data_IF_159958733705
#
_entry.id   IF_159958733705
#
_cell.length_a   1.000
_cell.length_b   1.000
_cell.length_c   1.000
_cell.angle_alpha   90.00
_cell.angle_beta   90.00
_cell.angle_gamma   90.00
#
_symmetry.space_group_name_H-M   'P 1'
#
loop_
_entity.id
_entity.type
_entity.pdbx_description
1 polymer ?
#
# COMPACT_ATOMS: atom_id res chain seq x y z
N UNK A 1 -29.69 89.24 -26.27
CA UNK A 1 -30.73 88.11 -26.08
C UNK A 1 -30.06 86.95 -26.88
N UNK A 2 -29.49 86.10 -25.67
CA UNK A 2 -28.70 84.48 -26.01
C UNK A 2 -28.49 83.82 -24.81
N UNK A 3 -29.50 82.94 -25.69
CA UNK A 3 -29.49 81.78 -24.44
C UNK A 3 -28.56 80.83 -24.58
N UNK A 4 -27.85 80.57 -23.35
CA UNK A 4 -26.76 79.55 -23.49
C UNK A 4 -27.14 77.81 -23.01
N UNK A 5 -27.75 77.16 -24.29
CA UNK A 5 -27.60 75.91 -22.99
C UNK A 5 -26.44 75.00 -22.89
N UNK A 6 -26.99 74.75 -21.43
CA UNK A 6 -25.92 73.76 -20.48
C UNK A 6 -26.27 72.64 -20.97
N UNK A 7 -24.93 71.94 -21.37
CA UNK A 7 -25.44 70.49 -22.07
C UNK A 7 -24.59 69.65 -20.21
N UNK A 8 -25.76 68.93 -19.71
CA UNK A 8 -24.72 68.24 -18.77
C UNK A 8 -24.97 66.90 -19.07
N UNK A 9 -23.14 66.42 -19.00
CA UNK A 9 -22.64 64.98 -19.59
C UNK A 9 -22.97 64.18 -17.96
N UNK A 10 -23.79 63.20 -18.36
CA UNK A 10 -24.02 62.39 -17.52
C UNK A 10 -22.72 61.17 -17.44
N UNK A 11 -21.68 60.94 -16.73
CA UNK A 11 -20.64 60.09 -16.19
C UNK A 11 -21.14 59.03 -15.91
N UNK A 12 -21.54 58.07 -16.84
CA UNK A 12 -22.11 56.54 -16.34
C UNK A 12 -20.48 56.20 -15.20
N UNK A 13 -20.74 55.80 -14.33
CA UNK A 13 -20.03 54.92 -13.57
C UNK A 13 -20.30 53.08 -13.52
N UNK A 14 -19.56 52.70 -13.93
CA UNK A 14 -19.03 51.00 -14.92
C UNK A 14 -18.78 50.51 -12.87
N UNK A 15 -19.49 50.08 -12.10
CA UNK A 15 -18.96 48.99 -11.04
C UNK A 15 -18.72 47.49 -11.35
N UNK A 16 -17.59 48.12 -11.96
CA UNK A 16 -16.79 46.58 -12.69
C UNK A 16 -16.82 45.50 -11.03
N UNK A 17 -18.14 44.82 -10.90
CA UNK A 17 -17.96 43.96 -9.99
C UNK A 17 -16.49 42.40 -9.94
N UNK A 18 -15.54 42.39 -9.16
CA UNK A 18 -14.86 41.38 -9.00
C UNK A 18 -15.47 40.22 -8.05
N UNK A 19 -15.45 39.37 -8.83
CA UNK A 19 -15.79 38.01 -8.76
C UNK A 19 -14.65 37.12 -8.07
N UNK A 20 -14.20 37.31 -6.61
CA UNK A 20 -13.63 36.41 -5.59
C UNK A 20 -13.67 35.28 -6.11
N UNK A 21 -13.15 34.59 -6.85
CA UNK A 21 -12.93 32.79 -7.28
C UNK A 21 -12.01 32.42 -5.87
N UNK A 22 -13.04 32.03 -5.17
CA UNK A 22 -11.99 31.59 -3.87
C UNK A 22 -11.64 30.05 -4.03
N UNK A 23 -10.72 29.76 -4.88
CA UNK A 23 -9.63 28.61 -5.09
C UNK A 23 -10.11 27.67 -3.55
N UNK A 24 -10.77 26.75 -3.37
CA UNK A 24 -10.90 25.95 -2.06
C UNK A 24 -9.24 25.37 -2.69
N UNK A 25 -7.98 25.10 -1.66
CA UNK A 25 -7.65 24.67 -1.33
C UNK A 25 -7.55 23.33 -0.49
N UNK A 26 -8.24 22.23 -1.74
CA UNK A 26 -8.33 20.38 -0.92
C UNK A 26 -6.91 20.28 -0.73
N UNK A 27 -7.19 20.62 0.63
CA UNK A 27 -5.58 19.68 1.25
C UNK A 27 -5.92 18.81 1.11
N UNK A 28 -5.47 17.98 0.47
CA UNK A 28 -5.35 16.38 0.39
C UNK A 28 -4.15 15.96 1.45
N UNK A 29 -4.69 15.21 2.42
CA UNK A 29 -3.84 14.66 3.45
C UNK A 29 -2.95 13.65 3.22
N UNK A 30 -1.99 13.67 2.46
CA UNK A 30 -0.84 12.95 2.30
C UNK A 30 -0.37 11.77 3.18
N UNK A 31 -1.07 10.77 3.67
CA UNK A 31 -0.92 9.80 4.63
C UNK A 31 0.43 9.01 4.06
N UNK A 32 1.40 9.70 4.74
CA UNK A 32 2.69 8.90 4.52
C UNK A 32 2.58 6.99 4.65
N UNK A 33 2.24 6.67 5.47
CA UNK A 33 2.51 5.79 6.13
C UNK A 33 1.01 4.72 6.39
N UNK A 34 1.23 3.62 5.07
CA UNK A 34 -0.13 2.56 5.66
C UNK A 34 -0.79 2.32 4.49
N UNK A 35 -0.94 3.46 3.45
CA UNK A 35 -1.50 3.15 2.01
C UNK A 35 -1.26 2.13 0.69
N UNK A 36 -0.63 0.96 1.19
CA UNK A 36 -0.65 0.03 0.95
C UNK A 36 -2.03 -1.01 -0.33
N UNK A 37 -2.65 -0.81 -0.85
CA UNK A 37 -3.39 -1.13 -2.04
C UNK A 37 -2.64 -2.67 -2.16
N UNK A 38 -3.22 -3.71 -1.06
CA UNK A 38 -2.97 -5.28 -1.54
C UNK A 38 -2.95 -5.15 -3.42
N UNK A 39 -2.38 -5.68 -4.11
CA UNK A 39 -2.55 -6.04 -5.27
C UNK A 39 -2.73 -7.44 -5.67
N UNK A 40 -3.85 -8.23 -6.13
CA UNK A 40 -4.37 -9.47 -6.59
C UNK A 40 -3.45 -10.36 -6.59
N UNK A 41 -2.81 -11.68 -6.23
CA UNK A 41 -2.19 -12.43 -7.01
C UNK A 41 -2.58 -13.69 -7.07
N UNK A 42 -2.24 -14.26 -8.54
CA UNK A 42 -2.94 -15.46 -8.86
C UNK A 42 -1.95 -16.29 -8.94
N UNK A 43 -2.68 -17.46 -8.09
CA UNK A 43 -2.29 -18.84 -7.25
C UNK A 43 -3.04 -19.66 -8.34
N UNK A 44 -3.15 -19.90 -9.47
CA UNK A 44 -4.08 -20.90 -10.31
C UNK A 44 -2.90 -22.04 -10.45
N UNK A 45 -2.81 -23.09 -10.76
CA UNK A 45 -2.31 -24.52 -10.70
C UNK A 45 -1.35 -24.81 -8.71
N UNK A 46 -1.43 -24.16 -8.17
CA UNK A 46 -1.57 -24.76 -6.54
C UNK A 46 -2.86 -25.04 -6.35
N UNK A 47 -2.64 -25.94 -4.98
CA UNK A 47 -3.45 -26.71 -4.42
C UNK A 47 -4.55 -25.98 -3.80
N UNK A 48 -5.53 -25.66 -3.35
CA UNK A 48 -6.25 -24.94 -2.82
C UNK A 48 -6.05 -25.10 -1.15
N UNK A 49 -5.81 -24.22 -0.32
CA UNK A 49 -5.22 -24.71 1.33
C UNK A 49 -6.76 -24.83 1.66
N UNK A 50 -8.01 -24.10 1.36
CA UNK A 50 -9.04 -23.75 2.21
C UNK A 50 -9.59 -22.50 3.08
N UNK A 51 -10.06 -22.52 3.89
CA UNK A 51 -10.54 -21.47 5.12
C UNK A 51 -9.67 -21.43 6.21
N UNK A 52 -9.40 -22.56 6.29
CA UNK A 52 -8.45 -22.92 7.59
C UNK A 52 -7.15 -22.71 7.31
N UNK A 53 -6.22 -21.43 8.07
CA UNK A 53 -5.09 -21.54 8.12
C UNK A 53 -4.40 -22.92 8.32
N UNK A 54 -3.15 -22.83 7.62
CA UNK A 54 -1.85 -23.77 7.41
C UNK A 54 -1.47 -23.20 8.74
N UNK A 55 -0.83 -24.09 9.81
CA UNK A 55 0.05 -24.31 10.71
C UNK A 55 1.10 -23.32 10.53
N UNK A 56 1.78 -24.55 9.31
CA UNK A 56 3.25 -24.13 8.72
C UNK A 56 3.03 -23.99 7.24
N UNK A 57 4.04 -23.51 6.83
CA UNK A 57 3.73 -23.29 4.85
C UNK A 57 3.51 -24.95 4.14
N UNK A 58 2.45 -25.02 3.66
CA UNK A 58 2.35 -26.20 2.81
C UNK A 58 3.17 -26.40 1.51
N UNK A 59 3.44 -25.08 1.24
CA UNK A 59 4.21 -25.04 -0.22
C UNK A 59 5.76 -25.07 -0.28
N UNK A 60 6.15 -25.15 1.15
CA UNK A 60 7.69 -24.95 1.07
C UNK A 60 8.45 -25.89 0.35
N UNK A 61 9.18 -25.29 -0.76
CA UNK A 61 9.91 -26.49 -1.62
C UNK A 61 9.30 -26.16 -3.57
N UNK A 62 8.25 -26.22 -3.25
CA UNK A 62 7.26 -25.70 -4.17
C UNK A 62 7.69 -25.05 -5.55
N UNK A 63 8.11 -25.31 -6.49
CA UNK A 63 9.06 -24.48 -7.24
C UNK A 63 7.99 -23.38 -7.95
N UNK A 64 6.72 -23.73 -8.16
CA UNK A 64 5.55 -22.93 -8.87
C UNK A 64 5.21 -21.83 -7.63
N UNK A 65 4.71 -22.45 -6.03
CA UNK A 65 5.08 -21.06 -5.39
C UNK A 65 5.50 -20.43 -5.44
N UNK A 66 7.02 -21.25 -5.60
CA UNK A 66 8.19 -19.97 -5.17
C UNK A 66 8.32 -19.16 -5.87
N UNK A 67 7.99 -18.89 -7.41
CA UNK A 67 8.03 -18.10 -8.79
C UNK A 67 6.80 -17.37 -8.60
N UNK A 68 5.65 -17.39 -8.13
CA UNK A 68 4.54 -16.75 -7.65
C UNK A 68 4.52 -15.79 -6.44
N UNK A 69 5.14 -16.30 -5.47
CA UNK A 69 5.70 -16.26 -4.19
C UNK A 69 6.71 -14.38 -4.33
N UNK A 70 8.06 -14.87 -5.56
CA UNK A 70 8.46 -13.37 -5.82
C UNK A 70 8.20 -12.45 -6.22
N UNK A 71 7.01 -12.99 -7.38
CA UNK A 71 6.16 -11.72 -8.03
C UNK A 71 5.46 -11.35 -7.10
N UNK A 72 4.70 -11.69 -6.60
CA UNK A 72 3.64 -11.05 -4.46
C UNK A 72 4.57 -10.49 -3.94
N UNK A 73 5.49 -11.02 -3.82
CA UNK A 73 6.45 -10.09 -2.91
C UNK A 73 6.55 -8.90 -3.04
N UNK A 74 7.17 -8.98 -4.48
CA UNK A 74 7.74 -7.55 -5.56
C UNK A 74 6.20 -6.57 -5.24
N UNK A 75 5.29 -7.24 -5.54
CA UNK A 75 3.89 -6.07 -5.80
C UNK A 75 3.36 -5.67 -4.52
N UNK A 76 3.56 -5.82 -3.53
CA UNK A 76 2.58 -6.22 -1.79
C UNK A 76 3.45 -5.63 -1.00
N UNK A 77 5.08 -5.95 -0.58
CA UNK A 77 6.00 -5.94 0.22
C UNK A 77 7.12 -5.26 -0.10
N UNK A 78 7.89 -5.08 -1.19
CA UNK A 78 8.84 -4.62 -1.58
C UNK A 78 8.95 -3.26 -1.31
N UNK A 79 7.95 -2.64 -1.67
CA UNK A 79 7.71 -1.01 -0.64
C UNK A 79 8.59 -0.73 0.15
N UNK A 80 8.23 -1.93 1.45
CA UNK A 80 8.60 -1.46 2.73
C UNK A 80 9.83 -2.27 3.02
N UNK A 81 9.81 -3.49 2.84
CA UNK A 81 10.53 -4.19 2.90
C UNK A 81 12.08 -4.34 2.07
N UNK A 82 11.75 -3.71 0.87
CA UNK A 82 12.51 -3.56 0.10
C UNK A 82 12.91 -4.60 -1.82
N UNK A 83 13.55 -4.15 -2.20
CA UNK A 83 13.86 -5.43 -3.50
C UNK A 83 14.47 -6.77 -3.56
N UNK A 84 14.27 -8.06 -3.27
CA UNK A 84 14.68 -9.17 -2.97
C UNK A 84 14.79 -8.94 -1.31
N UNK A 85 13.95 -8.69 -0.59
CA UNK A 85 13.59 -8.74 1.02
C UNK A 85 14.62 -8.01 1.34
N UNK A 86 15.33 -7.43 0.95
CA UNK A 86 16.79 -6.02 1.60
C UNK A 86 16.18 -5.19 1.73
N UNK A 87 16.02 -4.90 3.15
CA UNK A 87 15.73 -3.75 3.69
C UNK A 87 16.41 -2.46 3.52
N UNK A 88 15.45 -1.34 3.09
CA UNK A 88 16.07 0.24 2.97
C UNK A 88 16.02 0.87 4.76
N UNK A 89 15.72 0.40 5.40
CA UNK A 89 15.15 0.87 6.80
C UNK A 89 14.28 0.92 7.29
N UNK A 90 12.90 1.64 6.10
CA UNK A 90 11.79 1.03 7.03
C UNK A 90 10.68 0.14 7.43
N UNK A 91 11.28 -1.30 7.20
CA UNK A 91 10.67 -1.88 7.73
C UNK A 91 11.63 -3.24 8.14
N UNK A 92 11.35 -4.31 8.58
CA UNK A 92 12.89 -5.43 8.89
C UNK A 92 12.85 -6.01 7.82
N UNK A 93 14.53 -6.76 7.72
CA UNK A 93 15.10 -7.04 6.38
C UNK A 93 14.41 -8.85 6.59
N UNK A 94 13.59 -9.24 5.78
CA UNK A 94 12.79 -10.73 5.91
C UNK A 94 14.15 -11.16 5.37
N UNK A 95 15.25 -11.12 4.87
CA UNK A 95 16.02 -12.32 4.75
C UNK A 95 16.55 -13.14 6.03
N UNK A 96 16.48 -12.29 6.96
CA UNK A 96 17.23 -12.81 8.65
C UNK A 96 15.51 -13.31 9.12
N UNK A 97 14.53 -13.31 8.62
CA UNK A 97 13.45 -14.48 9.04
C UNK A 97 13.90 -15.97 9.06
N UNK A 98 13.61 -16.70 10.23
CA UNK A 98 13.94 -17.65 10.74
C UNK A 98 13.52 -18.71 9.56
N UNK A 99 14.10 -19.30 8.98
CA UNK A 99 13.12 -20.67 7.81
C UNK A 99 12.78 -21.55 8.96
N UNK A 100 11.93 -22.71 7.92
CA UNK A 100 10.83 -23.76 8.94
C UNK A 100 9.98 -22.93 9.50
N UNK A 101 9.30 -23.77 10.26
CA UNK A 101 7.99 -23.99 11.18
C UNK A 101 7.84 -22.37 12.13
N UNK A 102 9.21 -21.74 12.90
CA UNK A 102 9.30 -20.90 13.58
C UNK A 102 8.97 -19.46 13.11
N UNK A 103 9.66 -19.79 11.72
CA UNK A 103 9.64 -18.23 11.00
C UNK A 103 7.86 -18.07 10.28
N UNK A 104 7.29 -19.68 10.10
CA UNK A 104 6.26 -19.60 9.63
C UNK A 104 5.00 -19.05 10.50
N UNK A 105 5.43 -19.45 11.87
CA UNK A 105 4.34 -18.79 12.29
C UNK A 105 4.26 -17.07 12.49
N UNK A 106 5.50 -16.97 13.20
CA UNK A 106 5.51 -15.39 13.00
C UNK A 106 5.67 -14.36 12.00
N UNK A 107 5.60 -15.39 10.49
CA UNK A 107 4.96 -14.86 9.71
C UNK A 107 3.82 -14.59 9.25
N UNK A 108 2.79 -16.30 9.58
CA UNK A 108 1.24 -16.03 9.57
C UNK A 108 0.67 -14.80 10.44
N UNK A 109 1.57 -14.73 12.02
CA UNK A 109 0.77 -13.86 12.84
C UNK A 109 0.78 -12.16 12.07
N UNK A 110 2.26 -12.09 11.56
CA UNK A 110 2.46 -10.68 10.97
C UNK A 110 1.80 -10.10 9.64
N UNK A 111 1.13 -11.37 9.01
CA UNK A 111 0.66 -11.13 7.57
C UNK A 111 -1.13 -10.31 8.05
N UNK A 112 -1.33 -11.75 8.92
CA UNK A 112 -2.75 -11.71 9.24
C UNK A 112 -2.98 -10.41 10.16
N UNK A 113 -2.49 -9.94 11.40
CA UNK A 113 -2.68 -9.09 12.45
C UNK A 113 -1.85 -7.40 12.10
N UNK A 114 -1.04 -7.22 11.10
CA UNK A 114 -0.19 -6.44 10.89
C UNK A 114 0.64 -5.59 11.97
N UNK A 115 1.18 -4.42 12.13
CA UNK A 115 1.75 -4.31 13.55
C UNK A 115 1.04 -2.59 13.45
N UNK A 116 0.78 -2.25 14.67
CA UNK A 116 0.10 -1.29 14.95
C UNK A 116 1.04 -0.74 16.58
N UNK A 117 1.43 0.35 16.74
CA UNK A 117 2.33 0.98 17.34
C UNK A 117 2.11 2.21 17.70
N UNK A 118 1.67 2.58 18.73
CA UNK A 118 1.08 4.27 18.90
C UNK A 118 -0.14 3.85 18.34
N UNK A 119 -1.33 3.86 18.15
CA UNK A 119 -2.15 3.68 17.39
C UNK A 119 -1.69 4.46 15.88
N UNK A 120 -0.48 3.72 15.58
CA UNK A 120 -0.21 4.26 14.02
C UNK A 120 0.40 2.72 13.68
N UNK A 121 -0.54 2.63 12.07
CA UNK A 121 -0.03 0.95 11.46
C UNK A 121 1.15 1.59 10.58
N UNK A 122 2.24 0.62 10.90
CA UNK A 122 3.61 0.59 10.47
C UNK A 122 3.20 -0.29 9.13
N UNK A 123 2.51 -1.50 9.77
CA UNK A 123 1.82 -2.91 8.82
C UNK A 123 0.88 -2.98 9.02
N UNK A 124 0.02 -2.86 7.48
CA UNK A 124 -1.77 -3.22 7.32
C UNK A 124 -1.74 -4.90 7.59
N UNK A 125 -2.92 -5.42 7.63
CA UNK A 125 -2.92 -6.81 7.24
C UNK A 125 -3.25 -6.80 6.13
N UNK A 126 -2.54 -8.04 5.48
CA UNK A 126 -3.03 -8.82 4.49
C UNK A 126 -3.82 -10.09 4.20
N UNK A 127 -4.02 -10.14 5.19
CA UNK A 127 -4.88 -12.17 4.87
C UNK A 127 -6.40 -11.76 4.13
N UNK A 128 -6.81 -10.44 4.43
CA UNK A 128 -8.10 -10.40 3.84
C UNK A 128 -7.61 -10.26 2.22
N UNK A 129 -6.58 -9.46 1.86
CA UNK A 129 -7.31 -8.76 0.65
C UNK A 129 -6.39 -10.25 -0.50
N UNK A 130 -4.90 -10.84 0.02
CA UNK A 130 -4.47 -11.84 -0.20
C UNK A 130 -4.86 -13.11 -0.35
N UNK A 131 -5.44 -13.55 0.67
CA UNK A 131 -5.69 -15.15 0.82
C UNK A 131 -4.65 -16.05 1.54
N UNK A 132 -4.87 -16.75 2.18
CA UNK A 132 -3.75 -17.87 2.60
C UNK A 132 -2.67 -18.34 1.76
N UNK A 133 -3.63 -19.02 0.57
CA UNK A 133 -2.34 -19.35 -0.69
C UNK A 133 -1.08 -18.54 -0.75
N UNK A 134 -1.92 -16.30 -1.75
CA UNK A 134 -0.71 -16.31 -2.35
C UNK A 134 0.45 -16.08 -0.67
N UNK A 135 -0.20 -15.64 0.23
CA UNK A 135 0.71 -15.30 1.64
C UNK A 135 1.82 -16.46 1.58
N UNK A 136 0.80 -17.84 1.63
CA UNK A 136 2.29 -18.38 1.98
C UNK A 136 2.91 -18.84 0.70
N UNK A 137 3.11 -18.56 -0.65
CA UNK A 137 3.64 -18.52 -1.64
C UNK A 137 4.66 -17.72 -1.45
N UNK A 138 4.60 -16.23 -0.84
CA UNK A 138 5.67 -15.27 -0.34
C UNK A 138 6.24 -15.61 0.77
N UNK A 139 6.00 -16.42 1.37
CA UNK A 139 6.90 -17.44 2.69
C UNK A 139 8.01 -17.92 1.76
N UNK A 140 7.09 -19.13 1.25
CA UNK A 140 8.24 -19.97 0.29
C UNK A 140 9.13 -19.46 -0.54
N UNK A 141 8.82 -18.32 -0.91
CA UNK A 141 10.05 -17.29 -1.77
C UNK A 141 10.88 -17.26 -0.80
N UNK A 142 10.65 -16.10 0.79
CA UNK A 142 11.29 -15.69 1.56
C UNK A 142 12.53 -17.28 1.60
N UNK A 143 12.09 -18.26 2.25
CA UNK A 143 13.10 -18.82 2.69
C UNK A 143 14.13 -19.68 1.53
N UNK A 144 14.17 -18.72 0.48
CA UNK A 144 14.71 -19.18 -0.86
C UNK A 144 16.15 -17.93 -1.32
N UNK A 145 15.82 -16.97 0.00
CA UNK A 145 16.62 -16.13 0.05
C UNK A 145 17.24 -15.61 1.58
N UNK A 146 16.31 -16.73 2.18
CA UNK A 146 17.18 -16.00 3.51
C UNK A 146 18.73 -16.27 3.51
N UNK A 147 19.02 -15.49 4.77
CA UNK A 147 20.33 -15.49 5.04
C UNK A 147 21.16 -15.70 6.26
N UNK A 148 21.63 -16.46 6.70
CA UNK A 148 22.20 -17.41 7.85
C UNK A 148 22.92 -16.59 8.91
#
# INVERSE_FOLDING_TARGET
>A
MNARLIRLSAAAVIFGGIAAISAGVFSSSAFAHGDVVPQAVDTTGLEPLGKDWKESNPYRGNERAIEIGKSAFNQNCARCHGLGAVSGGIAPDLRFLEPGDGGDEWFKERVRNGAIRNGITYMPKFDEALGQEALWTIRAWLETVAEQ
#
